data_IF_285904378980
#
_entry.id   IF_285904378980
#
_cell.length_a   1.000
_cell.length_b   1.000
_cell.length_c   1.000
_cell.angle_alpha   90.00
_cell.angle_beta   90.00
_cell.angle_gamma   90.00
#
_symmetry.space_group_name_H-M   'P 1'
#
loop_
_entity.id
_entity.type
_entity.pdbx_description
1 polymer ?
#
# COMPACT_ATOMS: atom_id res chain seq x y z
N UNK A 1 2.58 -35.11 -15.39
CA UNK A 1 3.26 -34.46 -15.52
C UNK A 1 2.58 -32.80 -15.47
N UNK A 2 2.10 -32.33 -14.89
CA UNK A 2 0.75 -31.38 -14.42
C UNK A 2 1.47 -29.34 -14.40
N UNK A 3 2.07 -29.31 -15.21
CA UNK A 3 3.20 -28.07 -15.19
C UNK A 3 2.30 -26.97 -15.54
N UNK A 4 1.44 -27.27 -16.57
CA UNK A 4 0.42 -26.46 -16.86
C UNK A 4 -0.63 -25.74 -16.21
N UNK A 5 -0.83 -26.48 -14.88
CA UNK A 5 -2.04 -26.12 -14.23
C UNK A 5 -1.08 -24.79 -12.69
N UNK A 6 0.06 -25.26 -12.86
CA UNK A 6 0.99 -24.01 -12.18
C UNK A 6 1.31 -22.54 -12.98
N UNK A 7 0.98 -22.89 -14.15
CA UNK A 7 1.20 -21.57 -14.73
C UNK A 7 -0.45 -21.14 -15.29
N UNK A 8 -1.35 -21.59 -15.54
CA UNK A 8 -3.35 -21.14 -15.87
C UNK A 8 -3.56 -20.62 -13.89
N UNK A 9 -2.63 -20.97 -12.83
CA UNK A 9 -2.93 -20.40 -11.86
C UNK A 9 -2.56 -19.25 -11.73
N UNK A 10 -0.83 -18.93 -12.39
CA UNK A 10 -0.48 -17.90 -11.97
C UNK A 10 -1.58 -16.94 -13.12
N UNK A 11 -1.88 -17.34 -13.79
CA UNK A 11 -2.55 -16.04 -14.29
C UNK A 11 -4.17 -15.25 -13.88
N UNK A 12 -4.83 -15.96 -12.52
CA UNK A 12 -5.40 -15.43 -11.84
C UNK A 12 -4.73 -14.60 -10.70
N UNK A 13 -3.53 -14.88 -10.50
CA UNK A 13 -2.41 -14.19 -9.87
C UNK A 13 -2.89 -12.01 -9.64
N UNK A 14 -2.86 -11.99 -11.35
CA UNK A 14 -3.16 -10.34 -11.54
C UNK A 14 -4.44 -9.75 -11.29
N UNK A 15 -5.14 -10.62 -11.48
CA UNK A 15 -6.86 -10.14 -11.37
C UNK A 15 -7.46 -9.82 -9.98
N UNK A 16 -6.45 -9.89 -8.94
CA UNK A 16 -6.63 -9.85 -7.31
C UNK A 16 -6.23 -8.61 -6.83
N UNK A 17 -4.92 -8.20 -7.58
CA UNK A 17 -4.23 -6.74 -7.23
C UNK A 17 -5.36 -5.56 -7.84
N UNK A 18 -6.74 -6.06 -8.22
CA UNK A 18 -7.51 -4.76 -8.69
C UNK A 18 -8.26 -4.59 -7.15
N UNK A 19 -8.73 -5.13 -6.11
CA UNK A 19 -9.04 -5.05 -4.82
C UNK A 19 -7.97 -4.22 -4.14
N UNK A 20 -7.80 -2.61 -4.49
CA UNK A 20 -7.00 -1.74 -4.07
C UNK A 20 -6.77 -1.71 -2.11
N UNK A 21 -6.16 -2.29 -1.21
CA UNK A 21 -6.29 -2.37 0.04
C UNK A 21 -7.01 -1.15 0.96
N UNK A 22 -8.10 -1.49 1.51
CA UNK A 22 -8.51 -0.37 2.81
C UNK A 22 -7.04 -0.70 3.37
N UNK A 23 -6.07 0.80 3.39
CA UNK A 23 -5.37 1.21 3.63
C UNK A 23 -5.56 1.94 4.76
N UNK A 24 -5.90 1.03 6.14
CA UNK A 24 -6.38 2.00 7.30
C UNK A 24 -4.61 1.48 8.40
N UNK A 25 -3.82 2.65 7.99
CA UNK A 25 -2.61 2.76 8.81
C UNK A 25 -1.47 2.97 8.16
N UNK A 26 -0.28 3.25 8.76
CA UNK A 26 1.25 3.12 7.62
C UNK A 26 1.76 2.14 6.80
N UNK A 27 2.36 2.71 5.44
CA UNK A 27 2.55 2.09 4.28
C UNK A 27 3.37 1.16 5.00
N UNK A 28 4.77 1.13 5.62
CA UNK A 28 5.32 0.37 6.54
C UNK A 28 4.93 -0.54 6.73
N UNK A 29 3.56 -0.47 8.01
CA UNK A 29 3.03 -1.85 8.33
C UNK A 29 2.32 -2.62 8.05
N UNK A 30 1.60 -2.15 6.77
CA UNK A 30 0.35 -3.12 5.87
C UNK A 30 1.68 -3.42 4.45
N UNK A 31 2.67 -2.63 4.34
CA UNK A 31 3.69 -3.39 3.36
C UNK A 31 4.37 -4.48 4.40
N UNK A 32 4.66 -4.71 5.48
CA UNK A 32 5.70 -5.86 6.46
C UNK A 32 4.61 -6.75 6.41
N UNK A 33 2.94 -6.72 6.54
CA UNK A 33 2.18 -7.61 6.68
C UNK A 33 1.93 -7.96 5.91
N UNK A 34 1.75 -7.43 4.13
CA UNK A 34 1.79 -8.20 3.13
C UNK A 34 2.55 -8.94 2.94
N UNK A 35 4.09 -8.23 2.78
CA UNK A 35 4.90 -8.78 2.19
C UNK A 35 5.33 -9.97 3.04
N UNK A 36 4.79 -10.16 4.24
CA UNK A 36 5.37 -11.34 5.34
C UNK A 36 4.64 -12.35 5.05
N UNK A 37 3.33 -12.50 4.82
CA UNK A 37 2.05 -12.94 4.46
C UNK A 37 2.48 -13.79 3.00
N UNK A 38 2.60 -12.88 1.95
CA UNK A 38 2.87 -13.43 0.91
C UNK A 38 4.12 -13.88 0.57
N UNK A 39 5.03 -13.33 1.22
CA UNK A 39 6.77 -14.41 1.39
C UNK A 39 6.56 -15.20 2.02
N UNK A 40 5.81 -15.76 3.31
CA UNK A 40 5.42 -16.97 4.05
C UNK A 40 4.92 -17.78 3.08
N UNK A 41 4.16 -17.72 2.56
CA UNK A 41 3.13 -18.58 1.32
C UNK A 41 4.19 -19.05 0.78
N UNK A 42 4.69 -18.11 -0.43
CA UNK A 42 6.12 -18.77 -1.35
C UNK A 42 7.01 -19.60 -0.89
N UNK A 43 7.45 -18.92 0.23
CA UNK A 43 8.69 -19.84 1.14
C UNK A 43 7.89 -21.28 1.15
N UNK A 44 6.96 -21.23 1.99
CA UNK A 44 6.55 -22.25 2.01
C UNK A 44 6.36 -23.29 1.44
N UNK A 45 5.85 -23.06 -0.19
CA UNK A 45 5.85 -23.69 -1.55
C UNK A 45 7.17 -24.29 -1.77
N UNK A 46 7.99 -23.77 -1.32
CA UNK A 46 9.48 -23.56 -2.26
C UNK A 46 9.76 -24.74 -0.83
N UNK A 47 9.76 -24.65 0.23
CA UNK A 47 10.64 -25.27 1.15
C UNK A 47 9.66 -26.50 1.49
N UNK A 48 8.80 -26.84 0.97
CA UNK A 48 8.06 -27.59 1.15
C UNK A 48 8.10 -29.12 -0.03
N UNK A 49 8.89 -28.26 -0.88
CA UNK A 49 9.82 -29.20 -2.06
C UNK A 49 11.41 -29.59 -1.45
N UNK A 50 11.53 -29.05 -0.43
CA UNK A 50 12.76 -29.69 0.02
C UNK A 50 12.60 -30.49 1.24
N UNK A 51 11.44 -30.39 2.01
CA UNK A 51 11.21 -31.26 3.17
C UNK A 51 11.14 -30.05 4.46
N UNK A 52 11.23 -28.52 3.63
CA UNK A 52 11.55 -27.80 5.29
C UNK A 52 10.54 -26.26 4.84
N UNK A 53 9.11 -26.92 4.55
CA UNK A 53 8.31 -26.01 4.54
C UNK A 53 7.98 -24.74 5.55
N UNK A 54 8.04 -24.97 6.79
CA UNK A 54 7.85 -24.43 7.78
C UNK A 54 8.96 -23.40 8.10
N UNK A 55 10.57 -24.48 7.55
CA UNK A 55 11.52 -23.00 7.26
C UNK A 55 11.42 -21.73 6.10
N UNK A 56 11.60 -22.87 5.29
CA UNK A 56 11.26 -21.76 3.74
C UNK A 56 10.03 -20.70 4.09
N UNK A 57 8.69 -21.16 5.18
CA UNK A 57 7.98 -20.06 5.32
C UNK A 57 8.12 -19.00 6.46
N UNK A 58 8.87 -19.28 7.65
CA UNK A 58 9.43 -18.45 8.36
C UNK A 58 10.62 -17.51 7.89
N UNK A 59 11.36 -17.77 6.77
CA UNK A 59 12.34 -17.46 6.26
C UNK A 59 12.06 -16.50 5.29
N UNK A 60 10.63 -16.60 4.29
CA UNK A 60 9.96 -16.12 3.70
C UNK A 60 8.99 -14.97 4.07
N UNK A 61 8.57 -15.45 4.85
CA UNK A 61 8.02 -13.95 6.28
C UNK A 61 8.70 -12.94 6.73
N UNK A 62 10.42 -13.43 7.17
CA UNK A 62 10.77 -12.51 7.58
C UNK A 62 11.14 -11.43 6.70
N UNK A 63 12.05 -12.21 5.54
CA UNK A 63 12.73 -11.54 4.03
C UNK A 63 11.47 -10.66 3.55
N UNK A 64 10.54 -11.24 3.41
CA UNK A 64 9.43 -10.32 2.53
C UNK A 64 8.42 -9.59 3.55
N UNK A 65 8.62 -9.59 4.64
CA UNK A 65 8.30 -8.58 5.38
C UNK A 65 9.17 -7.31 5.92
N UNK A 66 10.73 -7.78 6.06
CA UNK A 66 11.36 -6.50 5.85
C UNK A 66 11.51 -5.60 4.79
N UNK A 67 11.90 -6.09 3.85
CA UNK A 67 11.51 -5.80 2.26
C UNK A 67 9.71 -4.74 2.40
N UNK A 68 9.13 -5.84 2.52
CA UNK A 68 7.79 -4.72 2.26
C UNK A 68 7.85 -3.88 3.65
N UNK A 69 8.42 -3.57 4.53
CA UNK A 69 8.54 -2.72 5.70
C UNK A 69 9.13 -1.56 4.77
N UNK A 70 10.56 -1.69 4.09
CA UNK A 70 11.07 -0.63 3.62
C UNK A 70 10.45 0.21 3.21
N UNK A 71 10.41 -0.89 1.67
CA UNK A 71 9.83 0.17 0.74
C UNK A 71 8.37 0.77 1.27
N UNK A 72 7.11 0.34 2.03
CA UNK A 72 6.28 0.93 2.93
C UNK A 72 7.10 2.12 3.86
N UNK A 73 7.93 2.40 4.32
CA UNK A 73 8.86 3.19 5.18
C UNK A 73 8.56 4.31 4.15
N UNK A 74 9.56 4.06 3.06
CA UNK A 74 10.19 5.41 1.91
C UNK A 74 8.56 6.07 1.64
N UNK A 75 7.38 5.00 1.51
CA UNK A 75 6.17 5.40 0.62
C UNK A 75 5.49 6.68 1.59
N UNK A 76 5.60 6.07 3.12
CA UNK A 76 5.02 7.03 4.50
C UNK A 76 5.59 8.07 3.95
N UNK A 77 7.38 8.72 3.90
CA UNK A 77 7.67 9.70 3.87
C UNK A 77 7.47 10.52 2.52
N UNK A 78 7.51 9.74 1.23
CA UNK A 78 7.07 10.51 0.05
C UNK A 78 4.91 11.29 0.61
N UNK A 79 4.73 10.32 0.75
CA UNK A 79 2.96 10.88 1.02
C UNK A 79 2.90 11.87 2.24
N UNK A 80 3.62 11.84 3.01
CA UNK A 80 3.82 13.06 4.12
C UNK A 80 4.55 14.06 3.56
N UNK A 81 5.44 14.31 2.81
CA UNK A 81 5.98 15.78 2.22
C UNK A 81 4.59 16.10 0.79
N UNK A 82 4.36 14.57 0.04
CA UNK A 82 3.21 15.12 -0.58
C UNK A 82 1.57 16.32 -0.39
N UNK A 83 1.58 15.43 0.56
CA UNK A 83 0.22 16.02 1.56
C UNK A 83 0.43 17.29 2.05
N UNK A 84 1.10 17.93 2.25
CA UNK A 84 1.16 19.25 2.70
C UNK A 84 1.41 20.09 2.02
N UNK A 85 1.77 19.96 0.67
CA UNK A 85 1.97 20.72 -0.91
C UNK A 85 0.12 20.41 -1.32
N UNK A 86 -0.40 19.37 -1.15
CA UNK A 86 -2.08 19.73 -1.49
C UNK A 86 -2.53 20.17 -0.96
N UNK A 87 -2.17 20.34 0.75
CA UNK A 87 -3.31 21.01 1.86
C UNK A 87 -2.89 22.83 1.73
N UNK A 88 -1.92 22.70 1.22
CA UNK A 88 -1.43 24.34 0.98
C UNK A 88 -2.34 24.91 0.18
N UNK A 89 -2.28 24.07 -1.16
CA UNK A 89 -2.76 24.61 -2.68
C UNK A 89 -4.60 24.67 -2.18
N UNK A 90 -4.79 23.60 -1.47
CA UNK A 90 -6.64 23.23 -1.40
C UNK A 90 -6.75 25.14 0.10
N UNK A 91 -6.23 24.98 0.80
CA UNK A 91 -6.18 26.54 1.63
C UNK A 91 -5.53 27.83 1.01
N UNK A 92 -5.13 27.63 0.06
CA UNK A 92 -5.02 28.48 -0.81
C UNK A 92 -6.05 29.06 -1.72
N UNK A 93 -6.80 28.07 -2.48
CA UNK A 93 -8.17 28.30 -3.11
C UNK A 93 -8.93 27.88 -1.83
N UNK A 94 -9.66 27.65 -0.87
CA UNK A 94 -10.25 28.00 0.21
C UNK A 94 -10.37 29.07 0.93
N UNK A 95 -9.07 29.97 0.65
CA UNK A 95 -8.54 31.27 1.00
C UNK A 95 -9.38 32.49 0.19
N UNK A 96 -9.20 32.08 -1.04
CA UNK A 96 -9.37 32.72 -2.06
C UNK A 96 -11.41 33.06 -2.50
N UNK A 97 -11.54 31.15 -2.20
CA UNK A 97 -13.33 31.55 -2.67
C UNK A 97 -13.86 32.16 -0.78
N UNK A 98 -13.11 32.55 0.45
CA UNK A 98 -13.51 32.65 1.52
C UNK A 98 -13.73 34.52 0.87
N UNK A 99 -12.39 34.50 0.89
CA UNK A 99 -12.31 36.37 0.28
C UNK A 99 -13.36 36.77 -0.66
N UNK A 100 -14.13 36.27 -1.71
CA UNK A 100 -15.16 36.54 -2.50
C UNK A 100 -16.34 36.55 -1.50
N UNK A 101 -16.49 35.22 -0.76
CA UNK A 101 -17.94 34.86 0.03
C UNK A 101 -17.54 35.78 0.64
N UNK A 102 -17.03 36.51 1.41
CA UNK A 102 -16.98 37.73 2.70
C UNK A 102 -17.03 39.04 2.13
N UNK A 103 -16.79 39.45 0.62
CA UNK A 103 -17.30 40.58 -0.15
C UNK A 103 -18.58 40.38 -0.51
N UNK A 104 -19.07 38.96 -1.12
CA UNK A 104 -20.20 38.82 -0.92
C UNK A 104 -21.12 38.90 0.12
N UNK A 105 -20.96 38.97 1.28
CA UNK A 105 -21.58 39.60 2.64
C UNK A 105 -21.72 40.60 2.78
N UNK A 106 -20.56 41.30 2.64
CA UNK A 106 -20.65 43.07 3.10
C UNK A 106 -21.60 43.42 2.17
N UNK A 107 -21.55 43.10 0.97
CA UNK A 107 -22.47 43.35 -0.22
C UNK A 107 -24.05 43.21 -0.44
N UNK A 108 -24.30 42.14 1.03
CA UNK A 108 -25.82 42.44 1.04
C UNK A 108 -26.11 42.66 2.19
N UNK A 109 -25.27 43.60 3.28
CA UNK A 109 -25.42 43.79 4.10
C UNK A 109 -25.77 45.50 4.12
N UNK A 110 -25.65 45.92 2.92
CA UNK A 110 -25.87 47.54 2.77
C UNK A 110 -27.12 47.82 2.04
#
# INVERSE_FOLDING_TARGET
>A
MNKTLISLLTCGSISLALFSGCESGPNAQNGAAWGALTGAALGAIVGHQSGDGAEGAAIGAVVGGAVGHAVGNERDEHYAETQHYQTELEIAQARQARAEAQARQERMVI
#
